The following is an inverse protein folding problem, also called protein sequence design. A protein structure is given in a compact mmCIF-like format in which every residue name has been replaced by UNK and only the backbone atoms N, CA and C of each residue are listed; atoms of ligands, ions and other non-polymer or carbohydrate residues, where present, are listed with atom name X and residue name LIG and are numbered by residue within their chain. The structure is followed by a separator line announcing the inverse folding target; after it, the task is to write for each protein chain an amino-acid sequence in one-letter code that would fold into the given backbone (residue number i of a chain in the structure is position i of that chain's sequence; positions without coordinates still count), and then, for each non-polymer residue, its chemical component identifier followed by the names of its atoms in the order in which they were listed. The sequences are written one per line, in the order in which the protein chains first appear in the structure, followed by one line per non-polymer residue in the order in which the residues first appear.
data_IF_391502025233
#
_entry.id   IF_391502025233
#
_cell.length_a   1.000
_cell.length_b   1.000
_cell.length_c   1.000
_cell.angle_alpha   90.00
_cell.angle_beta   90.00
_cell.angle_gamma   90.00
#
_symmetry.space_group_name_H-M   'P 1'
#
loop_
_entity.id
_entity.type
_entity.pdbx_description
1 polymer ?
#
# COMPACT_ATOMS: atom_id res chain seq x y z
N UNK A 1 19.40 5.03 21.47
CA UNK A 1 18.13 3.48 21.71
C UNK A 1 16.97 3.79 21.26
N UNK A 2 16.87 3.39 19.66
CA UNK A 2 15.75 2.41 19.47
C UNK A 2 16.01 1.83 18.64
N UNK A 3 15.76 0.32 19.66
CA UNK A 3 16.00 -1.04 19.54
C UNK A 3 14.66 -2.14 19.07
N UNK A 4 13.88 -1.17 18.39
CA UNK A 4 12.87 -1.75 17.75
C UNK A 4 12.31 -0.88 16.40
N UNK A 5 12.28 -1.51 15.53
CA UNK A 5 11.78 0.29 14.84
C UNK A 5 12.97 -0.40 13.38
N UNK A 6 12.39 0.85 12.36
CA UNK A 6 13.30 1.26 10.98
C UNK A 6 14.26 2.07 11.65
N UNK A 7 15.61 1.22 11.42
CA UNK A 7 16.72 1.76 12.62
C UNK A 7 17.57 3.13 11.21
N UNK A 8 16.85 3.27 10.19
CA UNK A 8 17.18 4.03 9.15
C UNK A 8 16.25 4.97 8.98
N UNK A 9 15.18 5.08 9.88
CA UNK A 9 14.13 6.21 9.55
C UNK A 9 14.86 8.33 10.02
N UNK A 10 15.78 8.11 10.97
CA UNK A 10 16.40 9.39 10.83
C UNK A 10 16.93 10.30 9.67
N UNK A 11 18.10 8.69 9.05
CA UNK A 11 18.59 9.66 7.87
C UNK A 11 17.46 9.29 6.55
N UNK A 12 16.56 8.41 6.26
CA UNK A 12 15.19 8.30 5.47
C UNK A 12 14.84 10.22 5.05
N UNK A 13 14.42 10.53 6.60
CA UNK A 13 14.16 11.54 6.90
C UNK A 13 15.23 13.09 6.38
N UNK A 14 16.09 13.15 6.80
CA UNK A 14 16.83 13.76 6.04
C UNK A 14 17.21 13.84 4.83
N UNK A 15 17.10 12.75 4.03
CA UNK A 15 17.17 12.23 2.27
C UNK A 15 15.65 13.28 2.00
N UNK A 16 14.66 12.39 2.36
CA UNK A 16 13.42 13.09 1.95
C UNK A 16 13.17 14.88 2.26
N UNK A 17 13.65 15.66 3.17
CA UNK A 17 14.19 16.85 3.28
C UNK A 17 14.74 17.46 2.12
N UNK A 18 15.81 16.92 2.28
CA UNK A 18 16.90 17.65 1.02
C UNK A 18 16.25 17.44 -0.53
N UNK A 19 15.49 16.33 -0.91
CA UNK A 19 14.31 16.07 -1.67
C UNK A 19 13.64 17.23 -1.90
N UNK A 20 12.49 17.35 -0.79
CA UNK A 20 11.84 18.50 -1.20
C UNK A 20 12.27 19.97 -1.27
N UNK A 21 13.43 19.95 -0.49
CA UNK A 21 14.30 21.81 -1.14
C UNK A 21 14.56 21.44 -2.25
N UNK A 22 15.15 20.48 -2.80
CA UNK A 22 15.67 20.45 -4.95
C UNK A 22 14.66 21.02 -5.01
N UNK A 23 12.98 20.33 -4.89
CA UNK A 23 11.83 20.11 -5.73
C UNK A 23 11.32 21.68 -5.25
N UNK A 24 11.33 22.66 -4.28
CA UNK A 24 10.81 23.52 -4.20
C UNK A 24 11.48 24.69 -3.80
N UNK A 25 12.77 25.00 -4.41
CA UNK A 25 13.50 25.91 -3.96
C UNK A 25 13.33 27.64 -2.94
N UNK A 26 11.95 27.94 -3.13
CA UNK A 26 11.14 28.91 -2.57
C UNK A 26 11.20 28.45 -1.03
N UNK A 27 10.70 27.66 -0.49
CA UNK A 27 10.56 27.30 0.76
C UNK A 27 11.99 26.92 1.14
N UNK A 28 12.02 27.68 2.25
CA UNK A 28 13.87 27.89 3.04
C UNK A 28 14.06 27.00 4.48
N UNK A 29 12.72 27.12 4.13
CA UNK A 29 13.01 26.70 6.11
C UNK A 29 12.01 25.24 6.23
N UNK A 30 11.98 24.28 5.66
CA UNK A 30 11.73 23.16 5.56
C UNK A 30 12.11 22.01 6.86
N UNK A 31 11.19 21.64 7.68
CA UNK A 31 11.63 20.75 8.60
C UNK A 31 10.13 19.75 8.44
N UNK A 32 10.28 18.60 8.91
CA UNK A 32 9.70 17.38 9.35
C UNK A 32 8.82 17.56 10.85
N UNK A 33 7.38 17.57 10.71
CA UNK A 33 7.22 17.94 12.62
C UNK A 33 7.03 16.79 12.67
N UNK A 34 6.70 15.99 12.02
CA UNK A 34 6.46 14.30 12.44
C UNK A 34 7.30 13.32 11.27
N UNK A 35 7.86 11.93 11.81
CA UNK A 35 8.48 11.07 10.83
C UNK A 35 8.39 9.97 11.97
N UNK A 36 7.94 8.50 10.85
CA UNK A 36 7.33 7.30 11.21
C UNK A 36 8.03 6.34 10.13
N UNK A 37 8.12 5.39 10.32
CA UNK A 37 8.25 4.08 9.27
C UNK A 37 6.86 2.99 9.60
N UNK A 38 6.53 2.17 8.31
CA UNK A 38 6.24 1.45 8.72
C UNK A 38 6.74 -0.26 7.69
N UNK A 39 6.46 -1.60 8.13
CA UNK A 39 6.77 -2.29 7.20
C UNK A 39 6.38 -2.47 6.20
N UNK A 40 6.75 -2.28 4.78
CA UNK A 40 6.24 -2.42 3.35
C UNK A 40 6.56 -3.90 2.96
N UNK A 41 5.00 -4.30 2.63
CA UNK A 41 4.71 -5.75 1.98
C UNK A 41 4.35 -5.31 0.35
N UNK A 42 5.23 -6.13 -0.33
CA UNK A 42 4.85 -6.42 -1.62
C UNK A 42 4.98 -7.43 -2.21
N UNK A 43 4.37 -7.98 -3.18
CA UNK A 43 3.95 -9.10 -4.21
C UNK A 43 5.36 -9.01 -5.30
N UNK A 44 5.72 -10.27 -5.75
CA UNK A 44 6.91 -10.13 -6.55
C UNK A 44 6.29 -9.85 -7.98
N UNK A 45 5.63 -9.75 -8.23
CA UNK A 45 4.75 -9.07 -9.56
C UNK A 45 4.72 -7.30 -9.16
N UNK A 46 4.25 -7.05 -8.29
CA UNK A 46 4.10 -5.41 -7.83
C UNK A 46 2.42 -5.27 -7.37
N UNK A 47 1.96 -6.75 -8.08
CA UNK A 47 0.12 -6.44 -8.33
C UNK A 47 -0.73 -7.15 -7.04
N UNK A 48 -1.58 -6.40 -6.56
CA UNK A 48 -2.08 -6.63 -5.16
C UNK A 48 -2.86 -8.29 -5.40
N UNK A 49 -3.42 -8.76 -4.36
CA UNK A 49 -3.62 -10.06 -4.57
C UNK A 49 -5.46 -10.26 -4.17
N UNK A 50 -6.24 -10.15 -4.78
CA UNK A 50 -7.33 -10.79 -4.55
C UNK A 50 -8.13 -11.97 -4.83
N UNK A 51 -8.52 -12.73 -4.18
CA UNK A 51 -8.66 -14.21 -4.27
C UNK A 51 -9.65 -14.79 -3.31
N UNK A 52 -10.44 -16.00 -4.03
CA UNK A 52 -11.15 -17.07 -3.05
C UNK A 52 -10.02 -17.94 -2.50
N UNK A 53 -10.63 -18.64 -1.54
CA UNK A 53 -10.16 -19.79 -0.93
C UNK A 53 -10.47 -21.10 -1.71
N UNK A 54 -9.52 -21.82 -2.74
CA UNK A 54 -10.08 -22.83 -3.31
C UNK A 54 -10.76 -24.18 -2.41
N UNK A 55 -10.59 -23.78 -0.63
CA UNK A 55 -10.67 -25.24 0.05
C UNK A 55 -12.03 -24.11 1.11
N UNK A 56 -12.02 -23.66 1.05
CA UNK A 56 -12.98 -22.80 2.41
C UNK A 56 -14.11 -22.11 1.49
N UNK A 57 -15.47 -22.09 1.45
CA UNK A 57 -16.04 -21.70 0.31
C UNK A 57 -16.65 -20.86 1.13
N UNK A 58 -16.85 -19.19 0.25
CA UNK A 58 -16.91 -17.91 0.44
C UNK A 58 -15.86 -17.33 1.53
N UNK A 59 -14.73 -18.40 1.23
CA UNK A 59 -13.52 -17.16 2.22
C UNK A 59 -12.68 -16.63 1.54
N UNK A 60 -12.81 -15.11 1.57
CA UNK A 60 -11.90 -13.87 0.00
C UNK A 60 -10.58 -13.28 1.15
N UNK A 61 -9.52 -13.32 0.17
CA UNK A 61 -8.34 -12.56 0.82
C UNK A 61 -8.47 -11.09 -0.07
N UNK A 62 -8.05 -10.36 0.88
CA UNK A 62 -8.14 -8.70 0.01
C UNK A 62 -6.78 -8.59 0.59
N UNK A 63 -5.92 -8.66 0.11
CA UNK A 63 -3.98 -8.61 0.45
C UNK A 63 -3.89 -7.21 -0.43
N UNK A 64 -3.79 -5.87 -0.29
CA UNK A 64 -3.50 -4.81 -1.01
C UNK A 64 -2.19 -4.54 -1.03
N UNK A 65 -1.30 -5.68 -1.06
CA UNK A 65 0.32 -5.33 -0.67
C UNK A 65 0.47 -4.11 -1.87
N UNK A 66 1.91 -3.86 -1.68
CA UNK A 66 2.58 -2.24 -2.64
C UNK A 66 2.21 -0.81 -1.90
N UNK A 67 2.88 -0.21 -2.22
CA UNK A 67 2.64 1.31 -2.19
C UNK A 67 1.62 1.82 -2.40
N UNK A 68 0.58 1.19 -3.19
CA UNK A 68 -0.81 2.06 -3.63
C UNK A 68 -2.25 1.28 -2.51
N UNK A 69 -1.47 0.73 -1.30
CA UNK A 69 -2.63 -0.12 -0.50
C UNK A 69 -4.04 0.35 -0.01
N UNK A 70 -4.01 1.75 -0.15
CA UNK A 70 -5.02 2.34 0.31
C UNK A 70 -6.13 3.01 -1.13
N UNK A 71 -5.81 2.75 -2.04
CA UNK A 71 -6.06 2.76 -3.50
C UNK A 71 -6.76 1.42 -3.50
N UNK A 72 -6.05 0.42 -3.96
CA UNK A 72 -6.73 -0.98 -4.02
C UNK A 72 -7.48 -1.36 -2.56
N UNK A 73 -7.27 -1.06 -1.86
CA UNK A 73 -8.21 -1.18 -0.80
C UNK A 73 -9.85 -1.01 -1.01
N UNK A 74 -9.88 0.55 -1.83
CA UNK A 74 -11.22 0.90 -2.47
C UNK A 74 -11.50 0.00 -4.08
N UNK A 75 -10.66 -0.06 -4.68
CA UNK A 75 -10.78 -1.01 -5.69
C UNK A 75 -11.14 -2.32 -5.19
N UNK A 76 -11.18 -3.21 -4.74
CA UNK A 76 -11.10 -4.32 -3.82
C UNK A 76 -12.71 -4.19 -3.24
N UNK A 77 -13.16 -3.30 -2.56
CA UNK A 77 -14.39 -2.63 -2.01
C UNK A 77 -15.14 -3.45 -3.23
N UNK A 78 -14.97 -2.29 -4.46
CA UNK A 78 -15.76 -2.20 -5.17
C UNK A 78 -16.41 -3.75 -5.95
N UNK A 79 -15.04 -4.58 -6.18
CA UNK A 79 -14.93 -5.46 -7.08
C UNK A 79 -15.77 -6.78 -6.15
N UNK A 80 -15.71 -6.61 -4.41
CA UNK A 80 -16.69 -7.13 -3.68
C UNK A 80 -17.52 -7.03 -3.69
N UNK A 81 -18.31 -5.72 -3.87
CA UNK A 81 -19.43 -5.36 -4.08
C UNK A 81 -20.50 -5.83 -5.35
N UNK A 82 -19.47 -5.77 -6.52
CA UNK A 82 -20.28 -6.46 -7.47
C UNK A 82 -20.20 -7.81 -7.68
N UNK A 83 -19.19 -8.73 -6.98
CA UNK A 83 -19.08 -9.94 -7.22
C UNK A 83 -19.99 -10.64 -6.22
N UNK A 84 -20.67 -9.66 -5.17
CA UNK A 84 -21.70 -10.15 -4.34
C UNK A 84 -23.02 -9.87 -4.69
N UNK A 85 -23.26 -9.01 -5.41
CA UNK A 85 -24.44 -7.80 -5.77
C UNK A 85 -24.96 -8.57 -7.40
N UNK A 86 -24.03 -8.52 -8.42
CA UNK A 86 -24.46 -8.70 -9.58
C UNK A 86 -23.50 -9.70 -10.45
N UNK A 87 -23.11 -10.87 -9.41
CA UNK A 87 -22.65 -11.93 -9.88
C UNK A 87 -21.45 -12.55 -11.28
N UNK A 88 -21.29 -10.97 -12.10
CA UNK A 88 -20.21 -11.07 -12.64
C UNK A 88 -19.22 -9.62 -12.71
N UNK A 89 -17.89 -10.11 -12.64
CA UNK A 89 -16.81 -8.71 -12.25
C UNK A 89 -15.77 -9.40 -13.05
N UNK A 90 -15.20 -8.68 -14.54
CA UNK A 90 -14.44 -9.85 -15.27
C UNK A 90 -13.11 -9.08 -14.27
N UNK A 91 -13.00 -7.94 -13.73
CA UNK A 91 -11.80 -7.25 -13.17
C UNK A 91 -11.26 -8.31 -11.95
N UNK A 92 -12.18 -9.20 -10.98
CA UNK A 92 -12.17 -9.90 -9.96
C UNK A 92 -10.81 -10.84 -10.73
N UNK A 93 -10.58 -11.48 -11.73
CA UNK A 93 -9.98 -12.27 -12.51
C UNK A 93 -8.71 -12.00 -12.94
N UNK A 94 -8.01 -10.39 -12.57
CA UNK A 94 -7.32 -9.72 -12.93
C UNK A 94 -6.41 -9.71 -11.20
N UNK A 95 -7.39 -9.98 -10.38
CA UNK A 95 -5.85 -9.97 -8.74
C UNK A 95 -5.83 -11.25 -8.59
N UNK A 96 -7.20 -12.54 -9.22
CA UNK A 96 -6.58 -13.96 -8.69
C UNK A 96 -5.75 -13.90 -8.58
N UNK A 97 -5.08 -14.37 -7.84
CA UNK A 97 -3.38 -15.39 -7.95
C UNK A 97 -3.29 -16.03 -6.36
#
# INVERSE_FOLDING_TARGET
IQTIGDTKLLHKRDILINIVKEMFPQYKNIQADYYWAAAFGGTHDGLPILKEDEKIHNLFYALPYGGNGTVYGMVFAKLFEQLFTNKESKDFSLFNR
#
